data_IF_603975059560
#
_entry.id   IF_603975059560
#
_cell.length_a   1.000
_cell.length_b   1.000
_cell.length_c   1.000
_cell.angle_alpha   90.00
_cell.angle_beta   90.00
_cell.angle_gamma   90.00
#
_symmetry.space_group_name_H-M   'P 1'
#
loop_
_entity.id
_entity.type
_entity.pdbx_description
1 polymer ?
#
# COMPACT_ATOMS: atom_id res chain seq x y z
N UNK A 1 0.64 -8.67 29.95
CA UNK A 1 -0.25 -8.19 28.89
C UNK A 1 0.02 -7.24 27.75
N UNK A 2 0.26 -8.04 26.20
CA UNK A 2 0.32 -6.98 25.29
C UNK A 2 -0.61 -5.76 25.24
N UNK A 3 0.18 -4.28 24.97
CA UNK A 3 -0.61 -3.47 25.12
C UNK A 3 -1.20 -3.40 23.31
N UNK A 4 -2.57 -2.70 23.55
CA UNK A 4 -2.60 -3.38 22.28
C UNK A 4 -3.24 -1.52 21.55
N UNK A 5 -3.35 -1.88 20.42
CA UNK A 5 -4.23 -0.15 20.14
C UNK A 5 -4.71 -0.51 18.58
N UNK A 6 -6.04 -0.26 19.23
CA UNK A 6 -7.19 -0.02 18.31
C UNK A 6 -7.07 1.18 17.79
N UNK A 7 -8.02 0.83 15.79
CA UNK A 7 -7.86 1.65 14.99
C UNK A 7 -9.14 1.46 14.32
N UNK A 8 -9.80 2.60 13.58
CA UNK A 8 -11.02 3.02 13.03
C UNK A 8 -10.79 2.80 11.73
N UNK A 9 -11.73 1.70 10.73
CA UNK A 9 -11.54 2.25 9.58
C UNK A 9 -11.53 3.62 8.99
N UNK A 10 -11.15 4.69 8.32
CA UNK A 10 -11.31 5.38 7.27
C UNK A 10 -12.69 5.91 6.85
N UNK A 11 -13.10 4.57 5.62
CA UNK A 11 -14.44 3.98 5.23
C UNK A 11 -14.56 2.50 5.80
N UNK A 12 -15.65 2.47 5.43
CA UNK A 12 -16.57 1.27 5.30
C UNK A 12 -15.59 0.14 4.64
N UNK A 13 -15.26 -0.96 5.17
CA UNK A 13 -14.26 -2.59 5.02
C UNK A 13 -12.92 -1.80 5.71
N UNK A 14 -12.38 -0.72 5.83
CA UNK A 14 -10.94 -0.05 5.56
C UNK A 14 -10.28 -0.49 6.77
N UNK A 15 -10.97 -1.54 7.94
CA UNK A 15 -10.52 -1.99 8.84
C UNK A 15 -9.89 -3.42 8.11
N UNK A 16 -11.03 -4.36 7.57
CA UNK A 16 -10.66 -5.81 7.28
C UNK A 16 -9.75 -5.64 6.12
N UNK A 17 -9.39 -4.72 5.31
CA UNK A 17 -8.53 -4.40 4.04
C UNK A 17 -6.82 -4.41 4.79
N UNK A 18 -7.41 -2.95 5.70
CA UNK A 18 -6.10 -3.11 6.67
C UNK A 18 -5.32 -4.32 7.29
N UNK A 19 -6.64 -5.23 8.09
CA UNK A 19 -6.01 -6.36 8.51
C UNK A 19 -5.81 -7.46 7.62
N UNK A 20 -6.20 -7.73 6.43
CA UNK A 20 -5.87 -8.67 5.52
C UNK A 20 -3.94 -7.79 4.98
N UNK A 21 -3.75 -6.82 4.85
CA UNK A 21 -2.53 -6.19 4.27
C UNK A 21 -1.56 -6.70 5.28
N UNK A 22 -1.85 -5.94 6.62
CA UNK A 22 -0.83 -6.48 7.71
C UNK A 22 -0.46 -8.13 7.87
N UNK A 23 -1.91 -9.10 7.58
CA UNK A 23 -1.48 -10.45 7.82
C UNK A 23 -0.28 -11.15 6.51
N UNK A 24 -0.34 -10.36 5.40
CA UNK A 24 -0.03 -10.68 3.91
C UNK A 24 1.71 -10.34 4.39
N UNK A 25 1.66 -9.00 4.84
CA UNK A 25 3.11 -8.75 5.14
C UNK A 25 4.18 -9.04 5.69
N UNK A 26 3.10 -9.58 6.93
CA UNK A 26 3.53 -10.02 8.18
C UNK A 26 4.18 -11.87 7.59
N UNK A 27 3.46 -12.03 6.70
CA UNK A 27 4.12 -13.51 6.19
C UNK A 27 5.87 -13.56 6.12
N UNK A 28 6.58 -12.03 5.55
CA UNK A 28 7.59 -11.66 5.40
C UNK A 28 8.53 -11.61 6.49
N UNK A 29 8.14 -11.06 7.43
CA UNK A 29 8.85 -10.48 8.66
C UNK A 29 7.95 -10.27 10.13
N UNK A 30 8.10 -10.28 10.94
CA UNK A 30 7.83 -10.09 12.38
C UNK A 30 7.80 -9.05 12.74
N UNK A 31 8.63 -8.13 12.55
CA UNK A 31 8.46 -6.64 12.51
C UNK A 31 7.36 -5.92 11.86
N UNK A 32 6.55 -6.53 11.41
CA UNK A 32 4.92 -6.22 10.94
C UNK A 32 4.33 -6.31 11.97
N UNK A 33 3.41 -5.16 12.44
CA UNK A 33 2.71 -5.36 14.03
C UNK A 33 1.37 -6.86 13.84
N UNK A 34 1.10 -7.43 14.99
CA UNK A 34 0.59 -8.74 14.72
C UNK A 34 -1.01 -7.72 14.93
N UNK A 35 -2.21 -8.83 13.76
CA UNK A 35 -3.14 -8.47 14.53
C UNK A 35 -4.02 -9.48 15.32
N UNK A 36 -4.72 -8.82 15.87
CA UNK A 36 -5.29 -9.67 17.37
C UNK A 36 -6.65 -9.58 17.37
N UNK A 37 -7.64 -8.47 16.97
CA UNK A 37 -8.88 -8.68 16.01
C UNK A 37 -9.40 -8.04 15.73
N UNK A 38 -10.07 -8.12 14.56
CA UNK A 38 -10.90 -7.39 13.84
C UNK A 38 -12.32 -7.71 13.64
N UNK A 39 -13.42 -6.46 13.93
CA UNK A 39 -14.48 -6.28 14.49
C UNK A 39 -15.16 -5.59 12.83
N UNK A 40 -15.27 -6.11 11.65
CA UNK A 40 -15.83 -5.87 10.51
C UNK A 40 -17.08 -5.36 10.53
N UNK A 41 -18.12 -5.20 11.38
CA UNK A 41 -19.15 -4.34 11.51
C UNK A 41 -18.85 -3.41 12.24
N UNK A 42 -18.45 -3.23 13.59
CA UNK A 42 -17.68 -1.74 13.84
C UNK A 42 -16.75 -1.19 12.69
N UNK A 43 -16.22 -1.98 12.02
CA UNK A 43 -15.31 -1.34 11.14
C UNK A 43 -13.92 -1.01 12.23
N UNK A 44 -13.45 -2.31 12.77
CA UNK A 44 -12.52 -2.15 13.97
C UNK A 44 -11.23 -2.97 13.87
N UNK A 45 -9.97 -2.54 14.26
CA UNK A 45 -8.99 -2.91 13.89
C UNK A 45 -8.55 -3.02 14.96
N UNK A 46 -7.89 -4.18 16.31
CA UNK A 46 -6.69 -4.29 16.82
C UNK A 46 -5.60 -4.96 16.60
N UNK A 47 -4.56 -4.01 17.09
CA UNK A 47 -2.95 -4.84 16.52
C UNK A 47 -2.26 -4.35 17.62
N UNK A 48 -1.36 -5.33 17.61
CA UNK A 48 -0.08 -4.87 18.56
C UNK A 48 0.16 -3.37 18.80
N UNK A 49 0.43 -2.89 20.10
CA UNK A 49 0.80 -1.46 19.97
C UNK A 49 2.33 -1.95 19.98
N UNK A 50 2.94 -0.77 19.68
CA UNK A 50 4.24 -0.56 19.54
C UNK A 50 4.57 1.10 19.97
N UNK A 51 5.30 0.72 21.30
CA UNK A 51 6.03 2.26 21.91
C UNK A 51 7.25 2.42 21.00
N UNK A 52 7.16 3.70 20.89
CA UNK A 52 8.41 4.61 19.74
C UNK A 52 9.37 5.36 20.91
N UNK A 53 10.45 4.40 20.15
CA UNK A 53 11.96 4.66 20.87
C UNK A 53 12.85 5.31 20.30
N UNK A 54 13.77 5.65 20.46
CA UNK A 54 15.45 6.49 19.73
C UNK A 54 15.47 6.18 18.83
N UNK A 55 15.57 5.99 17.61
CA UNK A 55 16.38 5.32 16.47
C UNK A 55 18.07 5.40 16.86
N UNK A 56 18.27 4.36 15.97
CA UNK A 56 19.36 3.90 16.40
C UNK A 56 20.18 3.69 14.95
N UNK A 57 21.45 2.93 14.70
CA UNK A 57 22.17 2.60 13.06
C UNK A 57 21.56 1.26 13.21
N UNK A 58 21.67 0.66 14.30
CA UNK A 58 21.48 -0.53 14.33
C UNK A 58 20.50 -0.64 14.32
N UNK A 59 18.60 -0.09 14.98
CA UNK A 59 17.81 -0.57 14.52
C UNK A 59 17.18 -0.35 12.99
N UNK A 60 17.29 1.01 12.67
CA UNK A 60 17.72 1.18 10.84
C UNK A 60 18.13 -0.16 9.84
N UNK A 61 19.27 -0.37 10.20
CA UNK A 61 19.57 -1.36 9.66
C UNK A 61 18.81 -2.93 9.69
N UNK A 62 18.70 -3.16 10.75
CA UNK A 62 18.00 -4.04 10.96
C UNK A 62 16.19 -3.89 9.68
N UNK A 63 15.61 -2.75 10.31
CA UNK A 63 14.49 -2.72 9.60
C UNK A 63 14.56 -2.57 8.24
N UNK A 64 15.93 -2.39 7.46
CA UNK A 64 16.54 -2.92 5.82
C UNK A 64 16.61 -3.62 5.82
N UNK A 65 16.73 -5.06 6.66
CA UNK A 65 16.75 -6.33 6.61
C UNK A 65 15.42 -6.93 5.86
N UNK A 66 14.53 -6.57 7.43
CA UNK A 66 13.10 -6.95 7.59
C UNK A 66 12.60 -6.55 6.32
N UNK A 67 12.80 -5.16 5.84
CA UNK A 67 12.21 -4.66 4.87
C UNK A 67 12.42 -5.65 3.12
N UNK A 68 13.38 -5.74 2.98
CA UNK A 68 13.94 -6.46 2.33
C UNK A 68 13.63 -8.28 1.98
N UNK A 69 13.28 -8.74 3.33
CA UNK A 69 12.73 -10.13 3.24
C UNK A 69 11.23 -9.97 3.03
N UNK A 70 10.41 -9.11 3.61
CA UNK A 70 8.60 -8.89 3.26
C UNK A 70 9.27 -8.16 1.46
N UNK A 71 9.87 -7.87 1.08
CA UNK A 71 10.08 -7.69 -0.77
C UNK A 71 10.32 -8.37 -1.23
N UNK A 72 11.33 -9.73 -0.94
CA UNK A 72 11.44 -11.14 -1.46
C UNK A 72 10.11 -12.18 -1.61
N UNK A 73 9.57 -11.75 -0.42
CA UNK A 73 8.19 -12.65 -1.07
C UNK A 73 7.67 -12.29 -2.36
N UNK A 74 7.66 -11.66 -3.10
CA UNK A 74 7.48 -11.14 -4.03
C UNK A 74 5.80 -11.07 -3.92
N UNK A 75 4.53 -11.21 -4.88
CA UNK A 75 3.14 -10.57 -5.49
C UNK A 75 2.69 -11.85 -6.51
N UNK A 76 1.11 -12.11 -6.93
CA UNK A 76 1.08 -12.63 -7.84
C UNK A 76 1.15 -11.40 -9.32
N UNK A 77 1.28 -10.70 -8.95
CA UNK A 77 1.44 -9.53 -10.24
C UNK A 77 1.01 -8.10 -9.69
N UNK A 78 2.08 -6.92 -10.69
CA UNK A 78 1.61 -5.43 -10.04
C UNK A 78 0.34 -5.42 -9.48
N UNK A 79 -0.20 -4.18 -8.86
CA UNK A 79 -1.36 -4.27 -8.07
C UNK A 79 -2.19 -4.82 -7.70
N UNK A 80 -1.79 -6.48 -7.70
CA UNK A 80 -2.77 -7.49 -7.01
C UNK A 80 -3.26 -7.06 -5.69
N UNK A 81 -3.67 -7.48 -5.16
CA UNK A 81 -4.58 -7.27 -3.70
C UNK A 81 -3.24 -8.67 -2.98
N UNK A 82 -3.43 -8.16 -2.07
CA UNK A 82 -3.03 -9.34 -0.72
C UNK A 82 -3.59 -10.85 -0.94
N UNK A 83 -2.77 -11.78 -0.80
CA UNK A 83 -3.41 -13.04 -1.38
C UNK A 83 -4.83 -13.53 -0.62
N UNK A 84 -5.56 -14.35 -0.92
CA UNK A 84 -6.66 -14.11 -0.69
C UNK A 84 -7.43 -12.90 -0.29
N UNK A 85 -7.22 -11.99 -0.60
CA UNK A 85 -8.23 -10.68 -0.20
C UNK A 85 -9.28 -10.58 -1.46
N UNK A 86 -10.44 -10.30 -1.68
CA UNK A 86 -11.53 -10.23 -2.95
C UNK A 86 -12.13 -8.51 -2.39
N UNK A 87 -11.89 -7.80 -1.23
CA UNK A 87 -12.25 -6.39 -1.09
C UNK A 87 -11.57 -5.16 -1.29
N UNK A 88 -12.02 -4.19 -0.82
CA UNK A 88 -11.84 -2.77 -1.45
C UNK A 88 -10.65 -2.64 -0.83
N UNK A 89 -9.51 -1.68 -1.75
CA UNK A 89 -8.45 -0.98 -1.65
C UNK A 89 -8.69 0.11 -1.33
N UNK A 90 -7.66 0.91 -0.44
CA UNK A 90 -7.75 2.10 0.00
C UNK A 90 -6.47 3.13 0.01
N UNK A 91 -6.66 4.08 -0.27
CA UNK A 91 -5.23 5.37 0.28
C UNK A 91 -5.78 6.32 1.06
N UNK A 92 -6.01 6.26 2.30
CA UNK A 92 -6.64 6.91 3.41
C UNK A 92 -7.90 6.60 2.98
N UNK A 93 -9.03 7.82 3.00
CA UNK A 93 -10.03 7.68 2.99
C UNK A 93 -10.81 6.95 1.73
N UNK A 94 -9.71 7.12 0.19
CA UNK A 94 -10.23 6.76 -0.83
C UNK A 94 -10.35 5.53 -1.65
N UNK A 95 -11.09 4.62 -2.66
CA UNK A 95 -10.73 3.76 -3.30
C UNK A 95 -9.56 3.65 -3.43
N UNK A 96 -9.11 3.02 -4.37
CA UNK A 96 -8.08 2.47 -4.99
C UNK A 96 -8.18 1.51 -6.14
N UNK A 97 -7.86 1.14 -7.01
CA UNK A 97 -8.20 0.21 -8.24
C UNK A 97 -7.13 -0.94 -7.40
N UNK A 98 -7.15 -2.04 -7.54
CA UNK A 98 -6.54 -3.02 -7.24
C UNK A 98 -6.91 -4.34 -8.05
N UNK A 99 -6.13 -4.29 -9.46
CA UNK A 99 -6.33 -5.38 -10.41
C UNK A 99 -4.84 -5.74 -10.80
N UNK A 100 -4.72 -6.49 -10.96
CA UNK A 100 -3.90 -7.42 -11.45
C UNK A 100 -3.47 -7.37 -12.56
N UNK A 101 -1.92 -6.94 -12.99
CA UNK A 101 -1.50 -5.92 -14.17
C UNK A 101 0.06 -6.96 -14.55
N UNK A 102 0.75 -7.42 -15.57
CA UNK A 102 1.49 -7.90 -15.77
C UNK A 102 2.74 -6.90 -16.16
N UNK A 103 2.18 -5.33 -16.14
CA UNK A 103 3.53 -4.33 -16.33
C UNK A 103 3.23 -3.77 -15.29
N UNK A 104 4.96 -3.44 -14.74
CA UNK A 104 4.55 -2.31 -13.87
C UNK A 104 4.15 -1.13 -13.88
N UNK A 105 5.27 -0.55 -15.86
CA UNK A 105 4.27 0.89 -16.02
C UNK A 105 2.40 0.86 -16.20
N UNK A 106 2.16 0.13 -16.10
CA UNK A 106 0.55 -0.09 -16.82
C UNK A 106 -0.07 -0.47 -15.19
N UNK A 107 0.20 -0.97 -14.58
CA UNK A 107 -0.21 -0.53 -13.05
C UNK A 107 -0.09 0.90 -12.67
N UNK A 108 1.34 1.66 -12.68
CA UNK A 108 1.19 2.56 -12.03
C UNK A 108 0.42 3.93 -12.67
N UNK A 109 0.46 3.48 -14.10
CA UNK A 109 -0.03 4.40 -15.00
C UNK A 109 -1.84 4.89 -15.07
N UNK A 110 -2.14 3.29 -15.02
CA UNK A 110 -3.55 3.24 -14.92
C UNK A 110 -4.43 3.13 -13.34
N UNK A 111 -3.76 2.65 -12.91
CA UNK A 111 -4.23 2.60 -11.34
C UNK A 111 -3.64 3.56 -10.34
N UNK A 112 -2.40 4.08 -10.31
CA UNK A 112 -2.23 5.11 -9.39
C UNK A 112 -2.08 6.15 -9.90
N UNK A 113 -1.56 6.80 -10.99
CA UNK A 113 -0.86 8.24 -11.42
C UNK A 113 -2.60 8.71 -12.18
N UNK A 114 -2.99 8.25 -13.00
CA UNK A 114 -3.93 8.58 -14.01
C UNK A 114 -5.56 9.09 -13.10
N UNK A 115 -5.94 8.10 -12.37
CA UNK A 115 -7.12 8.32 -11.85
C UNK A 115 -7.01 9.53 -10.62
N UNK A 116 -5.60 9.99 -10.05
CA UNK A 116 -5.50 10.85 -8.70
C UNK A 116 -5.74 12.09 -9.79
N UNK A 117 -4.76 12.57 -10.92
CA UNK A 117 -4.54 13.34 -11.99
C UNK A 117 -5.71 13.63 -12.17
N UNK A 118 -6.62 12.90 -12.37
CA UNK A 118 -7.95 13.38 -13.14
C UNK A 118 -8.60 14.30 -11.72
N UNK A 119 -8.89 13.47 -10.52
CA UNK A 119 -9.15 14.00 -9.22
C UNK A 119 -8.69 15.30 -8.98
N UNK A 120 -7.15 15.58 -9.16
CA UNK A 120 -6.64 16.89 -8.79
C UNK A 120 -7.37 17.83 -10.02
N UNK A 121 -7.39 17.66 -11.18
CA UNK A 121 -7.94 18.31 -11.75
C UNK A 121 -9.32 18.80 -11.70
N UNK A 122 -10.15 17.83 -11.32
CA UNK A 122 -11.69 18.20 -11.15
C UNK A 122 -11.64 18.95 -9.87
N UNK A 123 -10.64 18.71 -9.48
CA UNK A 123 -10.67 19.67 -7.57
C UNK A 123 -9.98 21.12 -7.90
N UNK A 124 -9.26 21.32 -9.01
CA UNK A 124 -8.93 22.45 -9.07
C UNK A 124 -7.26 22.76 -8.63
N UNK A 125 -6.70 21.54 -8.50
CA UNK A 125 -5.70 21.12 -8.03
C UNK A 125 -4.67 21.25 -8.49
N UNK A 126 -5.11 20.90 -10.00
CA UNK A 126 -3.97 20.53 -11.44
C UNK A 126 -4.71 21.79 -12.33
N UNK A 127 -3.72 22.41 -13.10
CA UNK A 127 -4.09 23.40 -14.07
C UNK A 127 -4.21 22.30 -15.63
N UNK A 128 -4.73 22.66 -16.44
CA UNK A 128 -4.54 21.89 -17.92
C UNK A 128 -3.08 21.81 -18.22
N UNK A 129 -2.10 22.46 -18.13
CA UNK A 129 -1.28 22.13 -18.74
C UNK A 129 0.23 21.16 -17.80
N UNK A 130 -0.65 21.40 -16.21
CA UNK A 130 0.05 20.31 -15.44
C UNK A 130 -0.55 18.86 -15.87
N UNK A 131 -1.84 18.57 -16.20
CA UNK A 131 -2.31 17.76 -16.63
C UNK A 131 -1.75 16.85 -17.67
N UNK A 132 -1.20 17.81 -19.12
CA UNK A 132 -0.22 17.19 -20.18
C UNK A 132 0.92 16.93 -19.87
N UNK A 133 1.15 17.52 -18.92
CA UNK A 133 2.71 17.04 -18.33
C UNK A 133 2.49 16.06 -17.61
N UNK A 134 1.43 15.03 -17.25
CA UNK A 134 1.71 13.69 -16.18
C UNK A 134 1.12 13.43 -17.38
N UNK A 135 0.80 13.49 -18.14
CA UNK A 135 -0.10 12.82 -19.41
C UNK A 135 1.55 12.10 -20.33
N UNK A 136 2.53 12.99 -20.67
CA UNK A 136 3.69 13.01 -21.44
C UNK A 136 4.75 11.98 -20.57
N UNK A 137 4.41 12.42 -18.96
CA UNK A 137 5.24 11.21 -18.42
C UNK A 137 4.56 9.78 -18.06
N UNK A 138 3.21 9.61 -18.16
CA UNK A 138 2.80 8.26 -18.22
C UNK A 138 3.07 8.00 -19.76
N UNK A 139 2.93 8.56 -20.33
CA UNK A 139 3.22 7.97 -22.21
C UNK A 139 4.70 7.38 -22.32
N UNK A 140 5.88 8.33 -21.57
CA UNK A 140 6.82 7.99 -21.54
C UNK A 140 7.30 6.32 -20.32
N UNK A 141 6.50 6.62 -19.94
CA UNK A 141 6.73 5.12 -18.31
C UNK A 141 5.94 3.86 -19.86
N UNK A 142 5.40 4.31 -20.37
CA UNK A 142 4.43 3.11 -21.01
C UNK A 142 5.56 2.65 -22.02
N UNK A 143 5.92 3.69 -22.46
CA UNK A 143 7.19 2.71 -23.81
C UNK A 143 8.61 2.50 -22.98
N UNK A 144 8.69 2.59 -21.32
CA UNK A 144 10.29 2.36 -21.40
C UNK A 144 10.07 0.44 -20.90
N UNK A 145 10.63 -0.32 -21.39
CA UNK A 145 10.89 -1.66 -21.25
C UNK A 145 11.27 -1.97 -19.94
N UNK A 146 10.76 -2.34 -18.98
CA UNK A 146 11.16 -1.97 -17.43
C UNK A 146 11.61 -3.88 -16.96
N UNK A 147 12.49 -4.00 -16.56
CA UNK A 147 12.58 -5.11 -15.68
C UNK A 147 12.33 -5.46 -14.32
N UNK A 148 11.20 -4.74 -14.26
CA UNK A 148 11.01 -4.51 -12.65
C UNK A 148 10.34 -5.89 -12.02
N UNK A 149 11.05 -5.82 -11.34
CA UNK A 149 10.81 -7.81 -10.30
C UNK A 149 9.44 -7.33 -9.54
N UNK A 150 8.74 -8.15 -9.18
CA UNK A 150 7.49 -8.22 -8.25
C UNK A 150 7.62 -8.21 -6.99
N UNK A 151 6.92 -7.59 -5.95
CA UNK A 151 8.02 -6.98 -4.43
C UNK A 151 6.79 -6.89 -3.48
N UNK A 152 6.24 -7.50 -2.26
CA UNK A 152 5.53 -7.12 -1.46
C UNK A 152 5.98 -5.71 -1.09
N UNK A 153 5.20 -4.83 -0.99
CA UNK A 153 5.56 -3.52 -0.91
C UNK A 153 3.92 -2.80 0.59
N UNK A 154 5.01 -1.77 1.48
CA UNK A 154 3.86 -0.97 2.45
C UNK A 154 3.39 -0.43 1.93
N UNK A 155 3.92 0.62 0.72
CA UNK A 155 3.30 1.54 0.04
C UNK A 155 3.36 2.65 0.57
N UNK A 156 3.45 3.11 2.24
CA UNK A 156 3.41 3.99 2.72
C UNK A 156 4.83 4.22 4.07
N UNK A 157 5.88 3.93 3.69
CA UNK A 157 6.58 3.63 4.79
C UNK A 157 7.60 4.97 5.09
N UNK A 158 7.78 5.49 6.38
CA UNK A 158 7.93 7.16 6.34
C UNK A 158 8.99 7.40 7.62
#
# INVERSE_FOLDING_TARGET
MSDTFVKHGSAPGAAAAEAAYLRWLREGSTAVVEVLELDEDANTLTIEKVDPVRPTVEAAREAGRELAAIHAMGAAAFGAPADGWDGPNFIGTRRQACEPTERWAEFYVHQRVLPFAEKALKAGNVGGGGMDVVKQACDALLEEDEDASLARIHGDLW
#
